data_IF_218572237375
#
_entry.id   IF_218572237375
#
_cell.length_a   1.000
_cell.length_b   1.000
_cell.length_c   1.000
_cell.angle_alpha   90.00
_cell.angle_beta   90.00
_cell.angle_gamma   90.00
#
_symmetry.space_group_name_H-M   'P 1'
#
loop_
_entity.id
_entity.type
_entity.pdbx_description
1 polymer ?
#
# COMPACT_ATOMS: atom_id res chain seq x y z
N UNK A 1 -4.01 7.79 37.60
CA UNK A 1 -3.54 7.12 36.16
C UNK A 1 -3.84 7.70 34.91
N UNK A 2 -3.98 8.92 34.33
CA UNK A 2 -4.43 8.91 33.09
C UNK A 2 -3.79 8.03 32.39
N UNK A 3 -4.18 6.99 31.36
CA UNK A 3 -4.02 6.37 30.25
C UNK A 3 -3.46 7.00 29.39
N UNK A 4 -2.53 7.90 29.11
CA UNK A 4 -2.90 8.34 27.68
C UNK A 4 -4.08 7.31 26.71
N UNK A 5 -4.57 7.86 25.96
CA UNK A 5 -4.96 7.37 24.80
C UNK A 5 -4.84 7.43 23.62
N UNK A 6 -4.21 6.27 23.16
CA UNK A 6 -3.61 5.92 21.90
C UNK A 6 -4.72 6.34 20.90
N UNK A 7 -4.19 7.22 20.17
CA UNK A 7 -5.06 7.59 18.71
C UNK A 7 -5.12 6.60 17.49
N UNK A 8 -6.40 6.67 17.05
CA UNK A 8 -6.76 5.93 15.99
C UNK A 8 -5.22 6.07 15.06
N UNK A 9 -4.89 7.80 14.72
CA UNK A 9 -3.51 8.14 13.67
C UNK A 9 -2.14 7.19 14.69
N UNK A 10 -1.96 7.14 15.63
CA UNK A 10 -0.81 6.33 16.29
C UNK A 10 -0.81 5.20 15.92
N UNK A 11 -1.99 4.46 16.40
CA UNK A 11 -2.23 3.11 15.92
C UNK A 11 -1.95 2.75 14.57
N UNK A 12 -1.88 3.57 13.22
CA UNK A 12 -2.17 3.66 12.03
C UNK A 12 -0.49 2.97 11.60
N UNK A 13 -0.14 4.46 11.77
CA UNK A 13 1.21 4.88 11.99
C UNK A 13 2.42 3.68 12.58
N UNK A 14 1.72 3.21 13.82
CA UNK A 14 2.47 1.95 14.45
C UNK A 14 2.60 0.94 13.59
N UNK A 15 1.39 0.19 12.50
CA UNK A 15 1.23 -1.06 11.96
C UNK A 15 1.67 -0.59 10.77
N UNK A 16 1.87 0.60 9.64
CA UNK A 16 2.19 1.18 8.55
C UNK A 16 2.91 -0.08 7.90
N UNK A 17 3.95 -0.07 8.39
CA UNK A 17 5.65 -1.17 7.64
C UNK A 17 5.25 -2.44 7.68
N UNK A 18 3.62 -3.43 8.93
CA UNK A 18 3.55 -4.71 9.02
C UNK A 18 2.54 -4.89 7.87
N UNK A 19 1.49 -4.17 7.52
CA UNK A 19 0.43 -3.82 6.66
C UNK A 19 1.27 -3.92 5.24
N UNK A 20 2.39 -2.73 5.08
CA UNK A 20 2.95 -3.43 3.64
C UNK A 20 3.28 -4.61 3.28
N UNK A 21 4.09 -5.01 4.81
CA UNK A 21 4.80 -6.28 4.65
C UNK A 21 3.52 -7.32 4.24
N UNK A 22 2.28 -7.53 4.96
CA UNK A 22 1.78 -8.13 4.67
C UNK A 22 1.01 -8.35 3.29
N UNK A 23 0.70 -7.47 2.94
CA UNK A 23 0.04 -6.44 1.91
C UNK A 23 1.46 -6.91 0.72
N UNK A 24 2.89 -7.22 0.85
CA UNK A 24 3.61 -7.68 0.32
C UNK A 24 3.71 -9.15 -0.65
N UNK A 25 2.72 -10.30 0.59
CA UNK A 25 2.37 -11.17 0.62
C UNK A 25 1.46 -11.79 -0.59
N UNK A 26 0.44 -10.98 -1.20
CA UNK A 26 -0.85 -10.79 -1.53
C UNK A 26 -1.92 -11.37 -1.04
N UNK A 27 -1.80 -11.56 0.46
CA UNK A 27 -3.21 -11.82 1.43
C UNK A 27 -4.37 -10.68 0.48
N UNK A 28 -5.40 -11.61 0.87
CA UNK A 28 -6.55 -10.88 1.14
C UNK A 28 -6.99 -9.91 1.84
N UNK A 29 -7.65 -8.52 1.54
CA UNK A 29 -8.10 -7.63 2.86
C UNK A 29 -8.63 -8.37 4.16
N UNK A 30 -9.70 -9.33 4.04
CA UNK A 30 -9.73 -9.99 5.03
C UNK A 30 -9.14 -11.02 5.86
N UNK A 31 -7.78 -11.58 5.41
CA UNK A 31 -6.92 -12.20 5.75
C UNK A 31 -6.04 -11.09 6.65
N UNK A 32 -5.65 -9.68 6.14
CA UNK A 32 -4.83 -8.32 6.46
C UNK A 32 -5.83 -8.62 8.09
N UNK A 33 -6.77 -7.77 7.83
CA UNK A 33 -7.68 -7.20 8.86
C UNK A 33 -7.32 -8.41 9.98
N UNK A 34 -7.73 -9.84 9.99
CA UNK A 34 -8.08 -11.14 10.80
C UNK A 34 -6.21 -10.66 11.13
N UNK A 35 -5.03 -10.81 10.72
CA UNK A 35 -4.20 -11.16 11.51
C UNK A 35 -3.80 -9.58 11.78
N UNK A 36 -4.36 -8.47 11.61
CA UNK A 36 -3.84 -7.53 12.56
C UNK A 36 -4.93 -7.46 13.49
N UNK A 37 -5.56 -8.31 13.88
CA UNK A 37 -6.94 -8.03 14.91
C UNK A 37 -6.52 -9.50 15.88
N UNK A 38 -5.42 -10.37 15.21
CA UNK A 38 -4.61 -11.58 16.26
C UNK A 38 -3.83 -10.56 16.86
N UNK A 39 -3.13 -9.42 16.94
CA UNK A 39 -2.15 -9.03 17.79
C UNK A 39 -2.70 -8.49 19.13
N UNK A 40 -1.71 -8.44 19.78
CA UNK A 40 -2.32 -8.50 21.11
C UNK A 40 -2.91 -6.50 21.46
N UNK A 41 -2.02 -5.93 21.17
CA UNK A 41 -1.69 -4.15 20.86
C UNK A 41 -2.86 -3.95 20.28
N UNK A 42 -3.13 -4.52 18.85
CA UNK A 42 -4.79 -4.11 17.91
C UNK A 42 -5.71 -4.59 18.69
N UNK A 43 -5.91 -5.89 19.02
CA UNK A 43 -7.29 -6.58 19.74
C UNK A 43 -7.31 -5.81 20.90
N UNK A 44 -6.24 -5.21 21.96
CA UNK A 44 -6.61 -3.89 22.79
C UNK A 44 -7.32 -2.89 22.55
N UNK A 45 -6.88 -2.54 21.37
CA UNK A 45 -7.24 -1.14 21.03
C UNK A 45 -8.22 -1.48 20.41
N UNK A 46 -9.32 -2.45 19.52
CA UNK A 46 -9.96 -2.60 18.66
C UNK A 46 -11.42 -3.05 19.80
N UNK A 47 -10.80 -3.46 20.78
CA UNK A 47 -12.27 -3.92 21.83
C UNK A 47 -12.71 -2.57 22.27
N UNK A 48 -11.73 -1.61 22.73
CA UNK A 48 -12.37 -0.13 23.03
C UNK A 48 -12.80 0.97 22.20
N UNK A 49 -12.47 0.92 20.65
CA UNK A 49 -12.58 1.90 19.68
C UNK A 49 -14.15 1.96 19.03
N UNK A 50 -14.28 3.09 18.76
CA UNK A 50 -15.33 3.35 18.35
C UNK A 50 -15.35 2.82 16.75
N UNK A 51 -16.75 2.61 16.15
CA UNK A 51 -17.21 1.95 14.81
C UNK A 51 -16.11 2.52 13.83
N UNK A 52 -16.11 3.97 14.08
CA UNK A 52 -15.62 4.87 13.09
C UNK A 52 -13.78 5.18 13.01
N UNK A 53 -13.70 4.34 14.14
CA UNK A 53 -12.14 3.76 14.11
C UNK A 53 -11.71 3.11 13.60
N UNK A 54 -12.68 1.56 13.90
CA UNK A 54 -11.98 0.82 12.91
C UNK A 54 -12.66 0.50 11.26
N UNK A 55 -13.66 1.46 10.93
CA UNK A 55 -13.45 1.49 9.61
C UNK A 55 -12.35 2.79 9.12
N UNK A 56 -11.72 3.29 9.56
CA UNK A 56 -10.55 3.90 9.01
C UNK A 56 -8.74 3.01 9.49
N UNK A 57 -9.63 1.58 10.15
CA UNK A 57 -8.41 0.37 9.86
C UNK A 57 -8.14 0.16 8.93
N UNK A 58 -9.98 -0.14 8.55
CA UNK A 58 -9.89 -1.05 6.64
C UNK A 58 -10.01 0.25 5.83
N UNK A 59 -10.02 0.92 6.09
CA UNK A 59 -9.29 2.09 4.84
C UNK A 59 -8.45 2.12 4.72
N UNK A 60 -7.81 1.89 5.32
CA UNK A 60 -5.74 2.12 5.55
C UNK A 60 -5.32 1.22 4.90
N UNK A 61 -5.81 -0.28 5.52
CA UNK A 61 -5.57 -1.02 4.31
C UNK A 61 -6.21 -1.26 3.07
N UNK A 62 -7.09 -1.23 2.67
CA UNK A 62 -7.74 -0.74 1.05
C UNK A 62 -6.82 0.08 0.73
N UNK A 63 -6.14 1.44 1.21
CA UNK A 63 -5.33 2.40 0.44
C UNK A 63 -3.62 1.52 0.46
N UNK A 64 -3.51 0.46 0.91
CA UNK A 64 -1.82 0.11 1.26
C UNK A 64 -2.37 -0.85 0.17
N UNK A 65 -3.06 -1.57 -0.46
CA UNK A 65 -3.57 -2.58 -1.02
C UNK A 65 -3.62 -2.18 -2.15
N UNK A 66 -4.40 -0.76 -2.63
CA UNK A 66 -4.23 -0.12 -4.04
C UNK A 66 -3.00 0.71 -4.35
N UNK A 67 -2.26 0.87 -3.63
CA UNK A 67 -1.08 1.56 -3.70
C UNK A 67 0.23 0.47 -4.06
N UNK A 68 0.55 -0.92 -3.45
CA UNK A 68 0.84 -2.16 -4.01
C UNK A 68 0.27 -1.95 -5.54
N UNK A 69 -0.48 -2.01 -5.48
CA UNK A 69 -1.32 -2.50 -7.10
C UNK A 69 -0.90 -1.58 -8.07
N UNK A 70 -0.52 -0.16 -7.68
CA UNK A 70 0.07 1.05 -8.53
C UNK A 70 1.71 0.31 -8.31
N UNK A 71 2.19 0.40 -7.46
CA UNK A 71 3.80 -0.48 -7.17
C UNK A 71 4.40 -1.25 -8.02
N UNK A 72 3.43 -2.56 -8.22
CA UNK A 72 3.29 -3.61 -8.88
C UNK A 72 3.59 -3.27 -10.32
N UNK A 73 2.56 -2.53 -10.97
CA UNK A 73 2.46 -2.14 -12.36
C UNK A 73 3.85 -1.27 -12.58
N UNK A 74 4.25 -0.50 -11.73
CA UNK A 74 5.41 0.54 -11.97
C UNK A 74 6.71 -0.26 -12.36
N UNK A 75 6.81 -1.22 -11.12
CA UNK A 75 7.76 -2.38 -11.28
C UNK A 75 7.95 -3.16 -12.44
N UNK A 76 6.77 -3.50 -13.22
CA UNK A 76 6.77 -4.10 -14.02
C UNK A 76 7.10 -3.47 -14.80
N UNK A 77 6.76 -1.91 -15.36
CA UNK A 77 7.48 -1.16 -16.26
C UNK A 77 8.91 -0.89 -16.12
N UNK A 78 9.47 -0.74 -15.17
CA UNK A 78 11.09 -0.59 -14.95
C UNK A 78 12.06 -2.10 -15.20
N UNK A 79 11.13 -3.00 -15.33
CA UNK A 79 11.79 -4.49 -15.48
C UNK A 79 11.76 -4.46 -16.76
N UNK A 80 10.78 -4.12 -17.45
CA UNK A 80 10.43 -4.16 -18.87
C UNK A 80 11.71 -3.19 -19.53
N UNK A 81 11.95 -1.92 -19.13
CA UNK A 81 12.94 -0.97 -19.43
C UNK A 81 14.07 -1.74 -19.30
N UNK A 82 14.61 -2.49 -18.18
CA UNK A 82 15.71 -2.81 -18.11
C UNK A 82 16.29 -4.25 -18.84
N UNK A 83 15.53 -4.85 -19.24
CA UNK A 83 15.30 -5.95 -20.00
C UNK A 83 15.65 -5.66 -21.79
N UNK A 84 15.06 -4.50 -22.11
CA UNK A 84 15.03 -3.73 -23.59
C UNK A 84 16.53 -3.30 -24.04
N UNK A 85 16.99 -3.74 -24.64
CA UNK A 85 18.51 -3.17 -26.13
C UNK A 85 17.58 -2.38 -27.08
N UNK A 86 16.59 -2.46 -27.60
CA UNK A 86 15.75 -2.26 -28.92
C UNK A 86 15.39 -0.46 -28.10
N UNK A 87 15.75 0.50 -28.76
CA UNK A 87 15.28 1.85 -28.71
C UNK A 87 14.17 2.19 -28.85
N UNK A 88 13.61 1.35 -30.24
CA UNK A 88 11.77 1.54 -30.43
C UNK A 88 11.12 0.53 -29.43
N UNK A 89 11.42 -0.18 -28.75
CA UNK A 89 11.02 -1.09 -28.14
C UNK A 89 10.84 -0.51 -26.50
N UNK A 90 11.99 0.36 -26.04
CA UNK A 90 12.14 1.52 -25.36
C UNK A 90 11.52 2.55 -25.03
N UNK A 91 11.06 3.32 -26.72
CA UNK A 91 10.30 4.13 -26.73
C UNK A 91 8.30 3.59 -26.38
N UNK A 92 8.27 2.58 -26.93
CA UNK A 92 6.91 2.05 -26.91
C UNK A 92 6.67 2.01 -25.45
N UNK A 93 7.27 1.31 -24.26
CA UNK A 93 6.92 0.71 -23.22
C UNK A 93 6.64 2.09 -22.45
N UNK A 94 8.07 2.98 -22.64
CA UNK A 94 7.80 4.39 -21.94
C UNK A 94 5.98 5.52 -22.69
N UNK A 95 5.79 4.82 -23.68
CA UNK A 95 4.86 5.16 -24.22
C UNK A 95 3.52 4.68 -23.40
N UNK A 96 3.37 3.74 -23.32
CA UNK A 96 2.68 2.35 -22.80
C UNK A 96 2.44 2.81 -20.77
N UNK A 97 3.62 3.16 -20.43
CA UNK A 97 3.60 3.80 -18.71
C UNK A 97 3.07 5.09 -18.76
N UNK A 98 3.35 6.08 -19.98
CA UNK A 98 2.51 7.63 -19.61
C UNK A 98 1.41 7.35 -20.34
N UNK A 99 0.97 6.52 -20.74
CA UNK A 99 -0.69 6.57 -21.06
C UNK A 99 -1.45 5.69 -20.01
N UNK A 100 -0.79 4.86 -18.99
CA UNK A 100 -1.28 4.21 -18.19
C UNK A 100 -1.56 4.92 -17.05
N UNK A 101 -0.44 5.80 -16.62
CA UNK A 101 -0.34 6.80 -15.75
C UNK A 101 -1.28 7.75 -16.07
N UNK A 102 -1.75 8.38 -16.77
CA UNK A 102 -2.83 9.46 -17.44
C UNK A 102 -4.11 8.77 -17.34
N UNK A 103 -4.52 7.49 -17.46
CA UNK A 103 -5.58 6.68 -17.47
C UNK A 103 -5.85 6.85 -15.59
N UNK A 104 -5.38 6.85 -15.39
CA UNK A 104 -5.07 6.69 -13.55
C UNK A 104 -4.90 7.46 -12.86
N UNK A 105 -5.08 8.74 -13.59
CA UNK A 105 -3.97 9.90 -12.64
C UNK A 105 -3.50 10.37 -12.46
N UNK A 106 -2.12 9.83 -12.18
CA UNK A 106 -1.16 9.63 -11.58
C UNK A 106 -0.03 10.35 -12.21
N UNK A 107 0.52 10.93 -10.67
CA UNK A 107 1.65 11.24 -11.40
C UNK A 107 3.11 10.64 -11.57
N UNK A 108 4.14 10.76 -12.36
CA UNK A 108 5.29 9.73 -12.40
C UNK A 108 6.29 9.56 -11.04
N UNK A 109 6.21 10.88 -10.37
CA UNK A 109 7.00 10.77 -9.18
C UNK A 109 6.15 10.01 -8.00
N UNK A 110 4.95 10.19 -7.77
CA UNK A 110 4.09 9.26 -7.25
C UNK A 110 4.48 7.80 -7.69
N UNK A 111 4.27 7.33 -8.53
CA UNK A 111 4.50 5.70 -9.04
C UNK A 111 6.14 5.29 -8.03
N UNK A 112 6.90 5.95 -9.06
CA UNK A 112 8.01 5.56 -8.37
C UNK A 112 8.27 5.71 -6.95
N UNK A 113 7.67 6.74 -6.11
CA UNK A 113 7.57 6.46 -4.59
C UNK A 113 7.26 5.56 -4.03
N UNK A 114 6.08 5.66 -4.59
CA UNK A 114 4.98 3.84 -4.11
C UNK A 114 6.32 3.18 -4.75
N UNK A 115 6.81 2.51 -5.90
CA UNK A 115 7.86 1.64 -6.41
C UNK A 115 8.83 1.87 -5.19
N UNK A 116 9.55 2.75 -4.82
CA UNK A 116 10.11 2.43 -3.69
C UNK A 116 10.11 1.94 -2.45
N UNK A 117 8.69 2.59 -1.55
CA UNK A 117 7.67 2.11 -0.82
C UNK A 117 7.65 0.37 -0.58
N UNK A 118 7.33 -0.10 -1.72
CA UNK A 118 6.89 -1.33 -1.68
C UNK A 118 8.37 -2.77 -2.23
N UNK A 119 9.49 -1.98 -2.80
CA UNK A 119 10.79 -2.59 -2.63
C UNK A 119 11.01 -3.33 -1.97
#
# INVERSE_FOLDING_TARGET
MNKEQVTVEEVLEGIEQEVIDIVKTGKQRVDIISFLLDKKEIKGWANRCKFEEFVQLIEFVDVIMFERKIAQRGQSYQHLVEQTDSKEHLETIKKAKEKWMEKEGLEEEFVDSLVYKFL
#
